data_IF_055051416122
#
_entry.id   IF_055051416122
#
_cell.length_a   1.000
_cell.length_b   1.000
_cell.length_c   1.000
_cell.angle_alpha   90.00
_cell.angle_beta   90.00
_cell.angle_gamma   90.00
#
_symmetry.space_group_name_H-M   'P 1'
#
loop_
_entity.id
_entity.type
_entity.pdbx_description
1 polymer ?
#
# COMPACT_ATOMS: atom_id res chain seq x y z
N UNK A 1 66.73 -30.72 28.48
CA UNK A 1 65.59 -30.17 27.74
C UNK A 1 64.18 -29.97 28.42
N UNK A 2 64.11 -28.57 28.45
CA UNK A 2 62.59 -28.31 29.44
C UNK A 2 61.98 -27.57 28.83
N UNK A 3 60.21 -28.48 28.42
CA UNK A 3 59.23 -28.49 27.75
C UNK A 3 58.17 -27.51 28.56
N UNK A 4 58.61 -25.85 27.73
CA UNK A 4 57.10 -25.33 28.11
C UNK A 4 55.74 -25.42 27.50
N UNK A 5 54.87 -25.87 28.24
CA UNK A 5 53.79 -25.72 27.99
C UNK A 5 53.33 -24.22 27.87
N UNK A 6 52.46 -24.28 26.56
CA UNK A 6 51.58 -22.88 26.71
C UNK A 6 50.52 -22.83 27.48
N UNK A 7 50.14 -21.35 28.00
CA UNK A 7 49.36 -21.03 28.87
C UNK A 7 48.12 -20.87 28.26
N UNK A 8 46.77 -20.96 28.18
CA UNK A 8 45.88 -20.49 27.79
C UNK A 8 45.29 -18.84 27.62
N UNK A 9 45.49 -18.50 26.67
CA UNK A 9 45.42 -17.00 26.55
C UNK A 9 43.13 -16.80 27.01
N UNK A 10 42.96 -17.29 28.29
CA UNK A 10 41.62 -16.66 28.34
C UNK A 10 41.14 -15.11 28.20
N UNK A 11 40.52 -14.82 26.86
CA UNK A 11 40.41 -13.33 26.37
C UNK A 11 39.25 -13.40 27.91
N UNK A 12 39.51 -12.57 28.29
CA UNK A 12 38.32 -11.50 29.17
C UNK A 12 37.76 -11.20 28.60
N UNK A 13 36.14 -11.72 28.24
CA UNK A 13 35.13 -11.08 28.03
C UNK A 13 34.47 -10.08 28.61
N UNK A 14 35.11 -9.12 28.18
CA UNK A 14 34.26 -7.30 28.99
C UNK A 14 32.95 -7.81 28.84
N UNK A 15 32.43 -7.77 29.71
CA UNK A 15 30.70 -7.55 29.58
C UNK A 15 31.08 -6.46 29.17
N UNK A 16 29.53 -6.10 27.69
CA UNK A 16 29.34 -5.38 27.64
C UNK A 16 28.41 -4.91 28.62
N UNK A 17 28.55 -3.65 29.55
CA UNK A 17 27.31 -3.15 30.17
C UNK A 17 25.78 -3.47 29.50
N UNK A 18 24.64 -3.71 30.08
CA UNK A 18 23.45 -3.60 29.65
C UNK A 18 22.98 -2.46 29.24
N UNK A 19 23.09 -1.97 28.18
CA UNK A 19 22.86 -0.72 27.33
C UNK A 19 21.41 0.00 28.19
N UNK A 20 21.67 0.91 28.84
CA UNK A 20 20.30 1.73 29.61
C UNK A 20 19.21 1.64 28.65
N UNK A 21 17.91 1.58 29.27
CA UNK A 21 16.93 1.75 28.31
C UNK A 21 16.75 3.46 27.78
N UNK A 22 17.39 3.42 26.54
CA UNK A 22 17.43 4.40 26.06
C UNK A 22 15.78 5.10 25.99
N UNK A 23 15.51 6.22 27.15
CA UNK A 23 14.35 6.98 27.47
C UNK A 23 14.17 7.48 25.33
N UNK A 24 12.93 7.54 24.86
CA UNK A 24 12.21 8.22 24.09
C UNK A 24 12.39 9.56 24.81
N UNK A 25 12.69 10.76 24.21
CA UNK A 25 13.29 12.01 23.82
C UNK A 25 11.18 12.56 23.52
N UNK A 26 11.04 13.56 23.36
CA UNK A 26 9.36 14.40 23.59
C UNK A 26 10.28 15.09 22.09
N UNK A 27 11.15 15.68 21.37
CA UNK A 27 10.82 15.37 20.12
C UNK A 27 11.06 14.58 19.12
N UNK A 28 11.81 12.94 19.68
CA UNK A 28 11.45 12.18 18.66
C UNK A 28 9.73 11.43 18.68
N UNK A 29 8.99 11.68 19.62
CA UNK A 29 7.85 11.35 19.89
C UNK A 29 6.76 12.18 18.76
N UNK A 30 7.29 13.93 18.82
CA UNK A 30 6.82 14.67 17.99
C UNK A 30 7.21 14.85 16.39
N UNK A 31 8.47 14.32 16.62
CA UNK A 31 8.74 13.61 14.95
C UNK A 31 7.99 12.88 14.17
N UNK A 32 7.78 11.55 14.86
CA UNK A 32 6.99 10.68 14.56
C UNK A 32 5.42 10.76 14.79
N UNK A 33 5.03 11.52 15.55
CA UNK A 33 3.45 12.55 15.52
C UNK A 33 3.38 13.29 14.23
N UNK A 34 3.98 14.21 13.79
CA UNK A 34 4.56 14.62 12.39
C UNK A 34 4.31 13.88 11.40
N UNK A 35 5.09 13.19 11.33
CA UNK A 35 5.38 12.14 10.06
C UNK A 35 4.15 11.18 10.04
N UNK A 36 3.72 10.21 11.35
CA UNK A 36 2.09 9.43 11.09
C UNK A 36 1.29 10.82 10.60
N UNK A 37 1.06 12.38 10.86
CA UNK A 37 0.16 12.88 10.80
C UNK A 37 0.47 12.77 9.00
N UNK A 38 1.50 13.01 8.47
CA UNK A 38 1.53 12.79 6.80
C UNK A 38 1.04 11.98 6.10
N UNK A 39 1.27 10.70 7.24
CA UNK A 39 0.74 9.27 6.43
C UNK A 39 -0.67 9.36 6.68
N UNK A 40 -1.20 9.89 7.55
CA UNK A 40 -2.42 9.63 7.73
C UNK A 40 -3.48 10.77 6.49
N UNK A 41 -2.68 11.54 6.34
CA UNK A 41 -2.89 12.10 5.12
C UNK A 41 -2.99 12.19 4.10
N UNK A 42 -1.70 11.37 3.75
CA UNK A 42 -1.79 10.22 2.65
C UNK A 42 -2.08 9.52 2.30
N UNK A 43 -2.20 8.06 3.13
CA UNK A 43 -3.71 7.89 2.93
C UNK A 43 -5.22 7.92 2.44
N UNK A 44 -5.34 8.69 3.58
CA UNK A 44 -6.55 9.70 3.30
C UNK A 44 -7.01 10.26 1.65
N UNK A 45 -6.31 10.98 1.16
CA UNK A 45 -6.03 11.33 -0.17
C UNK A 45 -5.86 10.59 -1.14
N UNK A 46 -5.21 9.10 -0.88
CA UNK A 46 -5.23 7.80 -1.58
C UNK A 46 -6.83 7.36 -1.63
N UNK A 47 -7.47 7.29 -0.42
CA UNK A 47 -8.74 6.78 -0.56
C UNK A 47 -9.99 7.06 -1.16
N UNK A 48 -9.76 9.00 -1.28
CA UNK A 48 -10.84 9.79 -1.65
C UNK A 48 -11.36 9.08 -2.45
N UNK A 49 -11.04 8.83 -4.17
CA UNK A 49 -11.85 7.94 -5.02
C UNK A 49 -12.76 7.16 -4.86
N UNK A 50 -12.43 6.48 -3.60
CA UNK A 50 -13.06 5.10 -3.60
C UNK A 50 -14.73 5.40 -3.14
N UNK A 51 -14.79 6.75 -2.38
CA UNK A 51 -16.08 6.89 -2.23
C UNK A 51 -16.68 8.68 -3.45
N UNK A 52 -15.27 8.97 -3.57
CA UNK A 52 -15.78 10.42 -4.52
C UNK A 52 -16.04 10.14 -5.98
N UNK A 53 -15.97 8.54 -6.64
CA UNK A 53 -15.94 8.11 -7.65
C UNK A 53 -17.21 8.07 -8.01
N UNK A 54 -18.29 7.91 -7.74
CA UNK A 54 -19.91 8.40 -8.28
C UNK A 54 -19.80 9.71 -8.30
N UNK A 55 -19.83 10.54 -7.40
CA UNK A 55 -19.76 11.83 -7.81
C UNK A 55 -18.43 12.70 -9.40
N UNK A 56 -17.70 12.09 -9.26
CA UNK A 56 -16.70 11.84 -10.17
C UNK A 56 -17.01 11.84 -11.73
N UNK A 57 -18.04 10.88 -11.87
CA UNK A 57 -18.53 10.08 -12.90
C UNK A 57 -19.78 11.34 -13.45
N UNK A 58 -20.40 11.88 -12.15
CA UNK A 58 -21.61 12.73 -12.33
C UNK A 58 -20.87 14.19 -13.17
N UNK A 59 -19.81 14.30 -12.38
CA UNK A 59 -19.28 15.80 -12.51
C UNK A 59 -18.33 15.91 -13.66
N UNK A 60 -17.60 14.63 -14.40
CA UNK A 60 -17.28 14.70 -15.30
C UNK A 60 -17.67 14.12 -16.72
N UNK A 61 -19.02 13.62 -16.77
CA UNK A 61 -19.11 12.56 -17.53
C UNK A 61 -18.72 11.23 -17.99
N UNK A 62 -17.99 10.81 -17.13
CA UNK A 62 -16.91 9.67 -17.74
C UNK A 62 -17.58 8.54 -17.46
N UNK A 63 -17.18 7.38 -18.24
CA UNK A 63 -17.43 6.39 -18.25
C UNK A 63 -16.67 5.32 -16.85
N UNK A 64 -17.16 4.24 -16.83
CA UNK A 64 -16.26 3.34 -15.36
C UNK A 64 -15.32 3.39 -15.75
N UNK A 65 -14.73 3.28 -16.76
CA UNK A 65 -13.37 3.33 -17.43
C UNK A 65 -11.63 4.27 -17.62
N UNK A 66 -13.17 5.46 -17.38
CA UNK A 66 -11.84 6.02 -17.32
C UNK A 66 -11.49 6.65 -15.91
N UNK A 67 -13.26 6.66 -14.90
CA UNK A 67 -12.89 6.52 -13.36
C UNK A 67 -11.86 5.74 -12.87
N UNK A 68 -11.78 4.42 -13.41
CA UNK A 68 -10.37 3.68 -12.94
C UNK A 68 -9.20 4.46 -13.32
N UNK A 69 -9.57 5.02 -14.64
CA UNK A 69 -7.81 5.69 -15.12
C UNK A 69 -7.02 6.84 -13.95
N UNK A 70 -8.31 7.24 -13.34
CA UNK A 70 -8.22 8.24 -12.22
C UNK A 70 -7.16 7.64 -11.39
N UNK A 71 -8.06 6.09 -10.46
CA UNK A 71 -6.90 5.68 -9.50
C UNK A 71 -5.98 4.79 -9.97
N UNK A 72 -6.05 3.98 -11.03
CA UNK A 72 -4.66 3.55 -12.01
C UNK A 72 -3.51 4.02 -12.19
N UNK A 73 -3.68 5.45 -12.66
CA UNK A 73 -2.45 6.57 -12.73
C UNK A 73 -2.15 7.35 -11.37
N UNK A 74 -2.66 7.24 -10.21
CA UNK A 74 -2.39 8.04 -9.24
C UNK A 74 -1.71 6.43 -8.36
N UNK A 75 -2.07 5.72 -8.37
CA UNK A 75 -1.41 4.13 -7.69
C UNK A 75 -0.04 4.02 -8.70
N UNK A 76 -0.10 4.11 -9.95
CA UNK A 76 0.70 3.84 -11.18
C UNK A 76 1.91 4.56 -10.93
N UNK A 77 2.01 5.94 -10.99
CA UNK A 77 2.96 6.82 -10.59
C UNK A 77 3.55 6.68 -8.68
N UNK A 78 2.67 6.48 -7.93
CA UNK A 78 2.99 6.14 -6.60
C UNK A 78 4.16 4.48 -6.56
N UNK A 79 3.57 3.66 -7.11
CA UNK A 79 4.12 2.91 -7.44
C UNK A 79 6.10 2.73 -8.75
N UNK A 80 5.56 3.43 -9.23
CA UNK A 80 6.93 3.80 -10.15
C UNK A 80 7.95 4.32 -9.60
N UNK A 81 7.49 5.30 -8.58
CA UNK A 81 7.90 6.42 -7.97
C UNK A 81 8.89 5.63 -6.45
N UNK A 82 8.69 4.53 -6.01
CA UNK A 82 9.16 3.92 -5.21
C UNK A 82 10.61 3.85 -4.66
N UNK A 83 11.52 3.57 -6.01
CA UNK A 83 12.58 3.22 -6.32
C UNK A 83 13.08 4.54 -6.26
N UNK A 84 12.85 5.76 -7.57
CA UNK A 84 13.38 6.95 -7.42
C UNK A 84 13.78 7.48 -6.18
N UNK A 85 11.82 7.54 -5.56
CA UNK A 85 12.31 8.63 -4.11
C UNK A 85 12.66 8.37 -2.99
N UNK A 86 13.41 6.47 -3.15
CA UNK A 86 14.24 6.37 -2.31
C UNK A 86 15.58 7.14 -2.29
N UNK A 87 15.74 7.43 -3.49
CA UNK A 87 17.31 7.92 -3.64
C UNK A 87 16.87 8.99 -3.53
N UNK A 88 16.20 10.11 -3.32
CA UNK A 88 15.85 11.35 -2.93
C UNK A 88 15.65 11.73 -1.64
N UNK A 89 15.24 10.87 -1.26
CA UNK A 89 15.68 10.74 0.48
C UNK A 89 17.04 10.62 1.27
N UNK A 90 17.64 9.78 0.35
CA UNK A 90 18.90 9.77 0.42
C UNK A 90 19.77 10.86 0.66
N UNK A 91 19.44 11.71 -0.19
CA UNK A 91 20.18 13.07 -0.71
C UNK A 91 19.37 14.48 0.14
N UNK A 92 18.11 13.93 0.46
CA UNK A 92 16.95 15.38 0.40
C UNK A 92 16.77 15.63 2.52
N UNK A 93 16.80 14.26 2.85
CA UNK A 93 16.69 13.74 3.77
C UNK A 93 15.14 13.89 3.99
N UNK A 94 14.32 13.37 5.27
CA UNK A 94 12.59 13.32 5.25
C UNK A 94 11.93 14.16 5.45
N UNK A 95 12.47 15.37 6.36
CA UNK A 95 11.58 16.57 6.33
C UNK A 95 11.38 17.14 4.97
N UNK A 96 12.27 17.55 3.98
CA UNK A 96 11.86 17.95 3.01
C UNK A 96 11.23 17.07 2.03
N UNK A 97 11.10 15.79 1.85
CA UNK A 97 10.42 15.20 1.51
C UNK A 97 9.08 14.67 1.87
N UNK A 98 8.60 15.17 3.08
CA UNK A 98 7.55 14.91 3.52
C UNK A 98 6.29 16.51 3.55
N UNK A 99 7.30 17.50 3.37
CA UNK A 99 6.99 18.64 3.02
C UNK A 99 6.52 18.77 1.50
N UNK A 100 7.33 18.45 0.46
CA UNK A 100 7.12 18.75 -0.55
C UNK A 100 6.46 17.87 -1.19
N UNK A 101 6.17 16.33 -0.76
CA UNK A 101 5.34 15.54 -0.93
C UNK A 101 3.49 15.92 -0.24
N UNK A 102 3.72 16.35 1.11
CA UNK A 102 2.42 16.92 1.47
C UNK A 102 1.61 17.82 0.22
N UNK A 103 2.85 19.11 -0.10
CA UNK A 103 2.61 20.20 -1.09
C UNK A 103 2.08 19.95 -2.45
N UNK A 104 2.67 19.02 -2.73
CA UNK A 104 2.55 18.16 -3.72
C UNK A 104 1.20 17.93 -4.10
N UNK A 105 0.57 16.76 -2.86
CA UNK A 105 -0.91 16.59 -3.21
C UNK A 105 -1.52 17.19 -2.45
N UNK A 106 -1.37 18.32 -2.20
CA UNK A 106 -2.41 19.56 -1.67
C UNK A 106 -2.61 20.55 -2.93
N UNK A 107 -1.49 20.49 -3.72
CA UNK A 107 -1.62 21.32 -5.10
C UNK A 107 -2.48 20.29 -6.47
N UNK A 108 -1.93 18.95 -5.92
CA UNK A 108 -3.12 18.16 -7.11
C UNK A 108 -4.77 17.56 -6.24
N UNK A 109 -4.80 17.89 -5.02
CA UNK A 109 -6.35 18.15 -4.49
C UNK A 109 -6.80 19.71 -5.43
N UNK A 110 -6.22 20.38 -5.32
CA UNK A 110 -6.63 21.83 -5.71
C UNK A 110 -7.18 21.54 -7.39
N UNK A 111 -5.92 20.99 -7.98
CA UNK A 111 -6.36 20.81 -9.14
C UNK A 111 -7.74 19.80 -9.44
N UNK A 112 -7.46 19.00 -8.49
CA UNK A 112 -8.64 18.21 -8.96
C UNK A 112 -9.94 18.68 -8.17
N UNK A 113 -10.36 19.52 -7.06
CA UNK A 113 -11.18 20.58 -7.28
C UNK A 113 -11.83 21.48 -7.81
N UNK A 114 -10.90 22.05 -8.82
CA UNK A 114 -11.17 23.26 -9.54
C UNK A 114 -11.49 22.76 -11.05
N UNK A 115 -11.12 21.45 -11.45
CA UNK A 115 -11.04 20.69 -12.68
C UNK A 115 -11.91 21.07 -13.62
N UNK A 116 -12.30 21.67 -14.46
CA UNK A 116 -13.47 21.99 -15.09
C UNK A 116 -13.82 20.41 -16.67
N UNK A 117 -12.04 19.89 -16.63
CA UNK A 117 -12.26 18.56 -17.41
C UNK A 117 -11.40 17.91 -16.79
N UNK A 118 -11.88 16.40 -17.34
CA UNK A 118 -10.94 15.33 -16.93
C UNK A 118 -10.03 15.34 -17.15
N UNK A 119 -9.14 15.64 -18.32
CA UNK A 119 -7.30 15.62 -18.50
C UNK A 119 -6.88 16.57 -16.71
N UNK A 120 -7.52 17.44 -17.01
CA UNK A 120 -6.62 18.38 -15.46
C UNK A 120 -7.23 17.60 -14.27
N UNK A 121 -8.34 16.73 -13.92
CA UNK A 121 -8.52 16.03 -12.97
C UNK A 121 -7.32 14.85 -12.95
N UNK A 122 -7.00 14.22 -14.28
CA UNK A 122 -6.02 12.87 -14.09
C UNK A 122 -4.76 13.64 -14.00
N UNK A 123 -4.39 14.92 -14.05
CA UNK A 123 -2.92 15.52 -14.07
C UNK A 123 -3.32 15.57 -11.91
N UNK A 124 -4.40 16.45 -11.56
CA UNK A 124 -4.62 16.22 -10.35
C UNK A 124 -4.38 14.41 -9.26
N UNK A 125 -4.37 13.59 -9.87
CA UNK A 125 -4.00 12.47 -10.02
C UNK A 125 -2.97 11.25 -9.67
N UNK A 126 -2.21 12.69 -11.18
CA UNK A 126 -0.67 12.41 -11.34
C UNK A 126 0.46 12.76 -9.89
N UNK A 127 -0.07 14.32 -9.09
CA UNK A 127 0.58 15.00 -8.38
C UNK A 127 0.01 14.50 -6.86
N UNK A 128 -0.83 13.96 -6.80
CA UNK A 128 -1.24 13.36 -5.42
C UNK A 128 -0.23 11.50 -5.25
N UNK A 129 -0.47 11.09 -6.30
CA UNK A 129 0.48 10.04 -6.86
C UNK A 129 1.83 9.98 -6.24
N UNK A 130 2.51 11.14 -7.11
CA UNK A 130 3.76 12.03 -6.96
C UNK A 130 3.71 12.23 -5.23
N UNK A 131 3.31 12.48 -4.50
CA UNK A 131 3.11 13.75 -3.28
C UNK A 131 3.37 12.25 -2.24
N UNK A 132 2.29 11.52 -2.55
CA UNK A 132 1.91 9.89 -1.79
C UNK A 132 3.55 9.03 -1.66
N UNK A 133 3.80 8.61 -2.70
CA UNK A 133 4.91 7.87 -3.00
C UNK A 133 6.00 8.96 -2.29
N UNK A 134 6.31 9.81 -2.21
CA UNK A 134 7.24 10.50 -0.91
C UNK A 134 6.87 9.93 0.39
N UNK A 135 5.76 9.96 1.02
CA UNK A 135 5.83 9.70 2.42
C UNK A 135 5.96 8.74 3.36
N UNK A 136 5.46 7.39 2.87
CA UNK A 136 5.36 6.61 4.03
C UNK A 136 7.12 6.00 4.06
N UNK A 137 7.75 5.91 2.62
CA UNK A 137 9.05 6.10 3.04
C UNK A 137 10.01 6.68 3.94
N UNK A 138 9.77 8.12 4.07
CA UNK A 138 10.58 9.14 4.59
C UNK A 138 9.88 9.24 5.87
N UNK A 139 8.53 8.66 6.19
CA UNK A 139 8.20 8.33 7.61
C UNK A 139 8.81 6.91 8.65
N UNK A 140 9.25 5.72 7.55
CA UNK A 140 9.40 4.96 8.08
C UNK A 140 11.05 5.29 8.42
N UNK A 141 11.97 5.87 7.46
CA UNK A 141 13.08 6.26 7.68
C UNK A 141 13.25 7.48 8.92
N UNK A 142 12.17 8.23 9.09
CA UNK A 142 12.68 9.03 10.30
C UNK A 142 11.94 8.34 11.10
N UNK A 143 11.52 7.40 11.53
CA UNK A 143 11.31 6.44 12.89
C UNK A 143 12.50 5.61 12.40
N UNK A 144 13.12 5.13 12.13
CA UNK A 144 14.67 5.14 12.16
C UNK A 144 15.47 5.52 12.74
N UNK A 145 15.52 7.00 12.22
CA UNK A 145 16.62 8.15 12.99
C UNK A 145 16.05 8.30 14.60
N UNK A 146 14.67 8.51 15.03
CA UNK A 146 14.78 8.69 16.10
C UNK A 146 14.25 7.56 17.37
N UNK A 147 13.83 6.45 16.75
CA UNK A 147 13.84 5.57 17.71
C UNK A 147 14.63 4.92 17.97
N UNK A 148 15.07 3.92 18.77
CA UNK A 148 16.23 2.44 18.83
C UNK A 148 15.44 1.75 18.60
N UNK A 149 16.09 0.53 18.29
CA UNK A 149 15.81 -0.57 17.50
C UNK A 149 14.69 -1.28 17.84
N UNK A 150 14.73 -1.74 18.92
CA UNK A 150 13.52 -2.40 19.43
C UNK A 150 12.08 -1.66 19.70
N UNK A 151 11.78 -0.29 19.10
CA UNK A 151 10.51 0.30 19.12
C UNK A 151 10.36 0.88 17.91
N UNK A 152 11.57 0.77 17.01
CA UNK A 152 11.10 0.94 15.78
C UNK A 152 10.31 -0.03 15.19
N UNK A 153 10.14 -1.20 14.96
CA UNK A 153 8.82 -1.78 14.91
C UNK A 153 7.36 -1.24 15.21
N UNK A 154 7.40 -0.99 16.69
CA UNK A 154 5.92 -0.77 17.75
C UNK A 154 5.64 0.81 16.34
N UNK A 155 6.52 1.69 16.31
CA UNK A 155 6.64 2.89 15.87
C UNK A 155 5.65 3.10 14.47
N UNK A 156 6.43 2.05 13.51
CA UNK A 156 6.10 2.03 12.38
C UNK A 156 4.82 1.36 12.16
N UNK A 157 4.41 -0.04 13.33
CA UNK A 157 2.74 -0.43 13.62
C UNK A 157 2.17 0.52 13.56
N UNK A 158 2.17 1.72 14.57
CA UNK A 158 1.16 2.78 15.13
C UNK A 158 1.18 3.85 14.04
N UNK A 159 2.12 3.79 13.32
CA UNK A 159 1.89 4.62 11.76
C UNK A 159 0.49 4.01 10.86
N UNK A 160 1.18 2.58 11.03
CA UNK A 160 -0.04 1.42 10.02
C UNK A 160 -1.47 1.98 10.75
N UNK A 161 -1.95 1.55 11.96
CA UNK A 161 -2.84 2.35 12.43
C UNK A 161 -3.24 3.77 12.18
N UNK A 162 -2.41 4.75 12.37
CA UNK A 162 -3.12 6.23 11.73
C UNK A 162 -3.33 5.89 9.96
N UNK A 163 -2.87 5.06 9.47
CA UNK A 163 -2.96 5.19 8.26
C UNK A 163 -4.16 4.45 7.71
N UNK A 164 -4.83 3.41 8.87
CA UNK A 164 -6.38 2.69 8.34
C UNK A 164 -7.20 4.38 9.03
N UNK A 165 -7.07 5.09 9.98
CA UNK A 165 -7.74 6.04 10.64
C UNK A 165 -7.42 6.83 9.08
N UNK A 166 -6.78 7.13 8.37
CA UNK A 166 -6.90 7.94 7.50
C UNK A 166 -7.79 7.24 6.23
N UNK A 167 -7.53 6.22 6.11
CA UNK A 167 -8.84 5.80 5.26
C UNK A 167 -10.43 5.55 5.68
N UNK A 168 -10.82 5.22 6.68
CA UNK A 168 -11.63 5.42 8.04
C UNK A 168 -11.97 6.96 7.36
N UNK A 169 -11.39 7.77 7.80
CA UNK A 169 -11.64 9.91 7.41
C UNK A 169 -12.33 9.75 6.25
N UNK A 170 -11.70 8.88 5.16
CA UNK A 170 -11.67 8.81 3.48
C UNK A 170 -13.38 7.97 3.26
N UNK A 171 -13.72 7.50 4.35
CA UNK A 171 -15.45 7.01 4.16
C UNK A 171 -16.73 8.07 4.69
N UNK A 172 -17.36 7.68 5.24
CA UNK A 172 -18.12 8.78 5.91
C UNK A 172 -18.41 10.14 6.07
N UNK A 173 -17.08 10.26 6.99
CA UNK A 173 -16.86 11.82 6.70
C UNK A 173 -16.65 12.66 5.55
N UNK A 174 -16.06 11.98 4.48
CA UNK A 174 -16.13 12.60 3.48
C UNK A 174 -17.15 12.28 2.46
N UNK A 175 -17.78 11.31 2.80
CA UNK A 175 -19.26 11.34 2.17
C UNK A 175 -20.56 12.54 2.69
N UNK A 176 -19.87 12.58 3.93
CA UNK A 176 -20.97 14.12 4.45
C UNK A 176 -20.26 14.65 4.09
N UNK A 177 -19.35 15.74 4.00
CA UNK A 177 -18.77 16.26 3.06
C UNK A 177 -19.35 17.14 1.60
N UNK A 178 -19.12 15.66 0.86
CA UNK A 178 -19.46 16.11 -0.52
C UNK A 178 -20.68 16.56 -0.90
N UNK A 179 -21.51 15.74 0.67
CA UNK A 179 -22.99 16.00 0.66
C UNK A 179 -23.62 17.23 1.14
N UNK A 180 -22.96 18.06 1.96
CA UNK A 180 -22.98 19.55 2.33
C UNK A 180 -22.89 20.34 1.72
N UNK A 181 -21.44 20.59 2.01
CA UNK A 181 -20.10 21.42 0.73
C UNK A 181 -20.28 20.93 -0.69
N UNK A 182 -20.17 20.02 -1.05
CA UNK A 182 -20.04 19.63 -2.74
C UNK A 182 -18.73 19.56 -2.91
N UNK A 183 -18.59 19.36 -4.32
CA UNK A 183 -17.45 18.40 -4.62
C UNK A 183 -15.98 19.20 -4.43
N UNK A 184 -16.42 20.70 -5.20
CA UNK A 184 -15.25 21.68 -5.44
C UNK A 184 -14.89 22.46 -3.75
N UNK A 185 -15.91 22.52 -2.95
CA UNK A 185 -15.49 22.83 -1.23
C UNK A 185 -15.11 21.68 -0.66
N UNK A 186 -15.15 20.51 -0.54
CA UNK A 186 -14.81 19.47 -0.43
C UNK A 186 -13.05 18.88 -0.37
N UNK A 187 -13.32 19.01 -1.71
CA UNK A 187 -11.86 18.79 -2.01
C UNK A 187 -10.92 20.38 -1.63
N UNK A 188 -11.57 21.12 -1.62
CA UNK A 188 -10.60 22.11 -1.16
C UNK A 188 -10.17 22.18 0.28
N UNK A 189 -11.22 21.98 1.00
CA UNK A 189 -10.79 21.60 2.07
C UNK A 189 -9.46 20.50 2.90
N UNK A 190 -9.90 19.27 1.95
CA UNK A 190 -8.82 18.65 2.34
C UNK A 190 -7.51 18.96 1.86
N UNK A 191 -7.39 19.85 0.64
CA UNK A 191 -6.38 20.38 0.05
C UNK A 191 -5.46 21.18 1.46
N UNK A 192 -6.47 22.29 1.75
CA UNK A 192 -6.45 22.54 2.92
C UNK A 192 -5.19 22.08 4.16
N UNK A 193 -6.31 21.52 4.50
CA UNK A 193 -5.98 20.39 5.51
C UNK A 193 -4.34 19.66 5.32
N UNK A 194 -4.48 18.93 4.08
CA UNK A 194 -2.89 18.42 3.72
C UNK A 194 -1.31 19.67 3.88
N UNK A 195 -1.66 20.64 3.20
CA UNK A 195 -1.04 22.06 2.99
C UNK A 195 -0.53 22.14 4.86
N UNK A 196 -1.40 22.12 5.46
CA UNK A 196 -1.21 22.26 7.00
C UNK A 196 -0.96 21.76 7.46
N UNK A 197 -0.82 20.03 7.34
CA UNK A 197 0.13 19.04 7.70
C UNK A 197 1.76 19.28 7.10
N UNK A 198 1.63 19.96 5.95
CA UNK A 198 2.91 19.75 4.97
C UNK A 198 3.62 21.32 5.74
N UNK A 199 2.70 22.06 6.07
CA UNK A 199 3.57 23.67 6.65
C UNK A 199 3.69 23.15 8.33
N UNK A 200 3.32 22.53 9.28
CA UNK A 200 3.84 21.98 10.42
C UNK A 200 4.70 21.40 10.94
N UNK A 201 5.03 20.18 9.28
CA UNK A 201 6.39 19.77 9.03
C UNK A 201 7.36 20.65 9.32
N UNK A 202 7.15 21.13 8.01
CA UNK A 202 8.14 22.94 7.21
C UNK A 202 8.44 23.52 8.80
N UNK A 203 7.81 23.47 9.64
CA UNK A 203 8.01 24.48 10.70
C UNK A 203 8.25 23.80 12.17
N UNK A 204 7.70 22.64 12.45
CA UNK A 204 7.66 22.21 13.81
C UNK A 204 8.84 20.80 13.97
N UNK A 205 9.43 20.14 12.41
CA UNK A 205 10.38 19.05 12.15
C UNK A 205 11.45 19.53 12.38
N UNK A 206 12.63 19.35 13.01
CA UNK A 206 14.00 19.64 13.46
C UNK A 206 14.27 18.70 12.04
N UNK A 207 15.38 19.37 11.84
CA UNK A 207 16.29 19.08 10.82
C UNK A 207 17.38 18.44 10.87
N UNK A 208 17.37 16.57 11.31
CA UNK A 208 18.69 16.55 11.58
C UNK A 208 19.34 16.11 9.93
N UNK A 209 20.28 16.59 9.99
CA UNK A 209 21.11 16.39 9.40
C UNK A 209 21.44 14.78 8.68
N UNK A 210 21.30 14.44 7.16
CA UNK A 210 22.20 13.59 7.45
C UNK A 210 22.94 13.29 7.00
N UNK A 211 23.41 12.53 7.69
CA UNK A 211 25.04 11.29 8.13
C UNK A 211 25.48 12.08 6.43
N UNK A 212 26.24 13.25 6.33
CA UNK A 212 26.78 13.07 5.26
C UNK A 212 27.75 11.95 4.73
N UNK A 213 27.11 10.84 3.89
CA UNK A 213 27.49 10.28 3.10
C UNK A 213 28.09 10.57 1.81
N UNK A 214 29.33 11.14 1.88
CA UNK A 214 30.06 11.47 1.35
C UNK A 214 29.43 11.54 -0.40
N UNK A 215 29.11 12.81 -0.83
CA UNK A 215 27.94 12.99 -2.37
C UNK A 215 29.04 12.75 -3.29
N UNK A 216 29.97 12.10 -3.68
CA UNK A 216 30.16 11.89 -5.21
C UNK A 216 29.16 11.70 -6.07
N UNK A 217 29.17 12.77 -6.85
CA UNK A 217 28.81 13.18 -7.70
C UNK A 217 28.58 12.00 -9.06
N UNK A 218 27.49 10.84 -8.48
CA UNK A 218 27.14 9.71 -9.53
C UNK A 218 26.57 10.33 -10.48
N UNK A 219 26.99 10.13 -11.53
CA UNK A 219 26.22 10.65 -12.91
C UNK A 219 25.11 9.58 -12.89
N UNK A 220 23.86 10.36 -13.08
CA UNK A 220 22.13 10.00 -12.90
C UNK A 220 22.03 8.21 -13.88
N UNK A 221 23.29 8.38 -14.99
CA UNK A 221 22.99 6.91 -15.89
C UNK A 221 23.45 5.96 -15.55
N UNK A 222 24.50 6.42 -14.52
CA UNK A 222 25.43 5.17 -13.76
C UNK A 222 25.02 4.81 -12.38
N UNK A 223 24.05 5.39 -12.08
CA UNK A 223 22.94 5.08 -10.87
C UNK A 223 21.75 4.09 -11.54
N UNK A 224 21.17 4.28 -12.75
CA UNK A 224 20.01 3.83 -13.30
C UNK A 224 21.10 2.39 -13.93
N UNK A 225 22.37 2.62 -14.34
CA UNK A 225 22.68 0.95 -15.04
C UNK A 225 22.52 0.26 -13.61
N UNK A 226 23.73 0.71 -12.76
CA UNK A 226 23.91 -0.34 -11.33
C UNK A 226 22.40 -0.41 -10.70
N UNK A 227 21.72 0.60 -10.85
CA UNK A 227 20.19 0.21 -10.36
C UNK A 227 19.50 -1.26 -11.31
N UNK A 228 19.91 -0.80 -12.38
CA UNK A 228 19.14 -2.37 -13.41
C UNK A 228 20.03 -3.54 -12.88
N UNK A 229 21.63 -3.52 -13.08
CA UNK A 229 22.00 -4.79 -12.23
C UNK A 229 21.53 -5.47 -11.38
N UNK A 230 21.85 -4.09 -10.59
CA UNK A 230 21.05 -5.08 -8.87
C UNK A 230 20.03 -5.38 -9.09
N UNK A 231 18.34 -4.85 -9.89
CA UNK A 231 17.32 -5.21 -9.97
C UNK A 231 17.62 -6.77 -10.62
N UNK A 232 18.23 -7.48 -11.71
CA UNK A 232 18.44 -8.17 -12.39
C UNK A 232 18.72 -9.07 -11.65
N UNK A 233 19.76 -9.32 -10.42
CA UNK A 233 20.35 -9.87 -10.11
C UNK A 233 19.73 -10.87 -8.81
N UNK A 234 18.70 -9.43 -8.36
CA UNK A 234 17.92 -9.63 -6.82
C UNK A 234 16.54 -10.58 -7.75
N UNK A 235 15.95 -10.45 -8.84
CA UNK A 235 15.07 -10.80 -9.73
C UNK A 235 15.68 -12.18 -10.11
N UNK A 236 16.75 -12.91 -10.11
CA UNK A 236 16.93 -14.08 -10.49
C UNK A 236 16.95 -14.93 -8.94
N UNK A 237 16.91 -14.36 -8.05
CA UNK A 237 16.16 -15.03 -6.55
C UNK A 237 15.17 -15.82 -6.41
N UNK A 238 14.72 -16.94 -6.31
CA UNK A 238 13.49 -17.30 -6.50
C UNK A 238 12.70 -17.04 -5.13
N UNK A 239 13.48 -16.74 -4.11
CA UNK A 239 12.59 -16.20 -3.17
C UNK A 239 12.29 -14.90 -3.12
N UNK A 240 12.96 -13.67 -3.81
CA UNK A 240 12.32 -12.81 -4.45
C UNK A 240 11.10 -12.85 -5.57
N UNK A 241 10.99 -13.22 -6.05
CA UNK A 241 9.87 -13.59 -7.26
C UNK A 241 8.97 -14.61 -6.54
N UNK A 242 9.05 -15.32 -6.03
CA UNK A 242 8.13 -15.94 -4.95
C UNK A 242 7.47 -15.24 -3.88
N UNK A 243 7.91 -13.86 -2.98
CA UNK A 243 7.81 -12.85 -2.58
C UNK A 243 6.70 -12.05 -3.68
N UNK A 244 7.57 -11.43 -4.55
CA UNK A 244 6.35 -10.84 -5.12
C UNK A 244 5.26 -11.43 -6.10
N UNK A 245 4.60 -12.89 -6.13
CA UNK A 245 3.45 -13.31 -6.35
C UNK A 245 2.89 -13.52 -5.50
N UNK A 246 3.40 -13.74 -4.20
CA UNK A 246 2.55 -13.80 -2.69
C UNK A 246 1.92 -12.18 -2.68
N UNK A 247 2.58 -11.49 -3.15
CA UNK A 247 2.25 -9.56 -2.51
C UNK A 247 1.30 -9.65 -3.69
N UNK A 248 1.10 -10.24 -4.65
CA UNK A 248 0.22 -10.00 -6.13
C UNK A 248 -0.76 -10.70 -5.87
N UNK A 249 -1.08 -11.93 -4.84
CA UNK A 249 -2.09 -12.75 -5.03
C UNK A 249 -3.09 -11.72 -3.42
N UNK A 250 -2.15 -11.16 -2.84
CA UNK A 250 -2.93 -11.07 -1.35
C UNK A 250 -3.22 -9.25 -1.17
N UNK A 251 -2.20 -8.48 -2.25
CA UNK A 251 -2.88 -6.95 -1.82
C UNK A 251 -4.03 -6.37 -2.52
N UNK A 252 -4.08 -7.40 -4.08
CA UNK A 252 -4.93 -6.28 -4.83
C UNK A 252 -6.28 -6.35 -4.26
N UNK A 253 -7.05 -7.38 -3.70
CA UNK A 253 -8.59 -7.78 -3.43
C UNK A 253 -8.98 -6.42 -2.61
N UNK A 254 -7.82 -6.44 -1.54
CA UNK A 254 -8.43 -4.95 -0.27
C UNK A 254 -7.86 -3.50 -0.69
N UNK A 255 -7.02 -3.27 -1.94
CA UNK A 255 -7.04 -2.23 -2.48
C UNK A 255 -8.36 -1.97 -3.64
N UNK A 256 -8.22 -2.84 -4.29
CA UNK A 256 -9.77 -2.94 -5.34
C UNK A 256 -10.67 -2.62 -5.16
N UNK A 257 -11.15 -2.86 -3.78
CA UNK A 257 -12.36 -3.00 -2.93
C UNK A 257 -12.11 -1.22 -2.28
N UNK A 258 -11.54 -1.11 -1.25
CA UNK A 258 -11.22 0.00 -0.49
C UNK A 258 -10.78 1.72 -1.30
N UNK A 259 -9.95 1.43 -2.38
CA UNK A 259 -9.44 2.21 -3.03
C UNK A 259 -10.64 3.44 -4.01
N UNK A 260 -11.19 1.78 -5.06
CA UNK A 260 -12.29 1.94 -6.30
C UNK A 260 -13.69 1.73 -5.99
N UNK A 261 -13.75 0.52 -6.09
CA UNK A 261 -14.53 0.00 -6.69
C UNK A 261 -15.86 -0.79 -5.29
N UNK A 262 -15.11 -0.60 -4.65
CA UNK A 262 -16.27 -0.87 -3.03
C UNK A 262 -17.64 -0.40 -2.40
N UNK A 263 -17.31 0.83 -2.77
CA UNK A 263 -18.36 2.25 -2.22
C UNK A 263 -19.48 1.92 -3.61
N UNK A 264 -18.78 2.43 -5.11
CA UNK A 264 -19.99 2.40 -6.26
C UNK A 264 -20.58 0.66 -6.32
N UNK A 265 -19.90 -0.71 -5.68
CA UNK A 265 -20.72 -1.90 -5.79
C UNK A 265 -21.54 -1.80 -4.88
N UNK A 266 -21.46 -1.20 -3.67
CA UNK A 266 -22.23 -0.73 -2.40
C UNK A 266 -23.57 -0.04 -2.55
N UNK A 267 -23.58 0.81 -3.22
CA UNK A 267 -24.41 1.53 -3.37
C UNK A 267 -25.47 1.38 -4.77
N UNK A 268 -24.95 1.31 -5.53
CA UNK A 268 -25.19 0.89 -7.42
C UNK A 268 -25.73 -0.56 -7.21
N UNK A 269 -25.10 -1.42 -6.68
CA UNK A 269 -25.39 -3.02 -6.83
C UNK A 269 -25.82 -3.51 -5.85
N UNK A 270 -25.82 -2.87 -4.80
CA UNK A 270 -26.78 -3.59 -3.72
C UNK A 270 -27.69 -2.69 -3.12
N UNK A 271 -27.91 -1.27 -3.33
CA UNK A 271 -28.63 -0.34 -3.02
C UNK A 271 -28.67 0.06 -2.00
N UNK A 272 -27.17 0.18 -0.84
CA UNK A 272 -27.41 0.55 -0.12
C UNK A 272 -27.22 1.86 0.03
N UNK A 273 -27.95 2.80 0.86
CA UNK A 273 -27.24 4.01 1.29
C UNK A 273 -25.87 4.44 1.54
N UNK A 274 -25.54 5.89 1.33
CA UNK A 274 -24.02 6.31 1.61
C UNK A 274 -23.69 6.20 2.84
N UNK A 275 -24.14 6.34 3.55
CA UNK A 275 -23.85 5.99 5.22
C UNK A 275 -23.96 4.51 5.50
N UNK A 276 -24.43 3.63 5.40
CA UNK A 276 -24.21 2.43 5.19
C UNK A 276 -23.33 1.81 4.44
N UNK A 277 -23.06 2.09 3.26
CA UNK A 277 -22.25 1.68 2.58
C UNK A 277 -20.41 2.60 3.17
N UNK A 278 -20.43 3.45 3.96
CA UNK A 278 -19.34 4.05 4.31
C UNK A 278 -18.93 3.34 5.81
N UNK A 279 -20.04 2.47 6.48
CA UNK A 279 -19.86 1.99 7.44
C UNK A 279 -19.26 0.58 7.23
N UNK A 280 -19.84 0.16 5.81
CA UNK A 280 -18.91 -1.50 5.44
C UNK A 280 -17.28 -1.27 5.38
N UNK A 281 -17.38 -0.12 4.67
CA UNK A 281 -15.59 0.01 4.31
C UNK A 281 -14.89 0.77 5.44
N UNK A 282 -15.67 1.46 6.69
CA UNK A 282 -15.20 1.36 7.76
C UNK A 282 -14.98 -0.22 8.40
N UNK A 283 -15.49 -0.55 8.31
CA UNK A 283 -15.29 -2.80 8.84
C UNK A 283 -13.72 -2.86 7.97
N UNK A 284 -14.10 -3.06 6.69
CA UNK A 284 -12.53 -3.00 6.17
C UNK A 284 -11.14 -2.49 5.85
N UNK A 285 -11.62 -1.30 6.50
CA UNK A 285 -10.41 -0.71 7.33
C UNK A 285 -10.02 -0.96 9.03
N UNK A 286 -10.96 -1.43 9.63
CA UNK A 286 -10.64 -1.89 10.70
C UNK A 286 -10.39 -3.27 10.74
N UNK A 287 -10.59 -4.21 10.26
CA UNK A 287 -10.52 -5.14 9.81
C UNK A 287 -8.88 -5.30 9.50
N UNK A 288 -8.34 -4.84 8.38
CA UNK A 288 -6.86 -4.55 8.21
C UNK A 288 -6.30 -4.23 9.26
N UNK A 289 -6.72 -3.02 10.41
CA UNK A 289 -5.89 -2.34 11.28
C UNK A 289 -5.80 -3.67 12.31
N UNK A 290 -6.87 -4.95 12.98
CA UNK A 290 -6.51 -5.74 13.03
C UNK A 290 -6.03 -6.95 12.90
N UNK A 291 -6.06 -7.00 11.61
CA UNK A 291 -5.44 -8.20 11.12
C UNK A 291 -3.93 -8.29 11.29
N UNK A 292 -3.54 -6.78 11.37
CA UNK A 292 -2.17 -6.32 10.69
C UNK A 292 -1.03 -6.76 12.08
N UNK A 293 -1.69 -6.85 13.09
CA UNK A 293 -0.52 -7.84 14.33
C UNK A 293 -0.41 -8.87 14.56
N UNK A 294 -1.66 -9.52 14.19
CA UNK A 294 -2.28 -11.35 14.18
C UNK A 294 -1.14 -11.82 13.03
N UNK A 295 -1.28 -11.06 12.26
CA UNK A 295 -1.05 -11.88 10.87
C UNK A 295 0.89 -11.42 10.73
N UNK A 296 1.37 -10.47 11.30
CA UNK A 296 2.57 -9.84 11.17
C UNK A 296 3.31 -11.16 12.70
N UNK A 297 2.67 -11.41 13.21
CA UNK A 297 3.03 -12.36 14.45
C UNK A 297 2.97 -14.05 14.16
N UNK A 298 1.91 -13.99 13.14
CA UNK A 298 1.93 -15.20 12.52
C UNK A 298 3.36 -15.55 11.46
N UNK A 299 3.79 -14.22 10.22
CA UNK A 299 4.46 -13.80 9.88
C UNK A 299 6.19 -14.36 10.57
N UNK A 300 6.59 -13.96 11.63
CA UNK A 300 7.47 -13.96 12.42
C UNK A 300 7.44 -15.45 12.87
N UNK A 301 6.60 -16.16 13.54
CA UNK A 301 7.20 -17.01 14.03
C UNK A 301 6.90 -18.23 13.75
N UNK A 302 6.27 -18.14 11.75
CA UNK A 302 6.21 -19.64 11.19
C UNK A 302 6.73 -19.27 10.34
N UNK A 303 8.36 -18.61 9.68
CA UNK A 303 8.66 -18.35 8.24
C UNK A 303 8.55 -19.56 6.88
N UNK A 304 8.07 -20.88 7.82
CA UNK A 304 8.90 -21.97 6.97
C UNK A 304 7.27 -21.71 6.33
N UNK A 305 6.39 -21.43 6.82
CA UNK A 305 5.11 -21.61 6.23
C UNK A 305 4.79 -20.39 5.86
N UNK A 306 5.04 -19.18 5.49
CA UNK A 306 5.00 -17.84 4.98
C UNK A 306 3.97 -17.94 3.79
N UNK A 307 4.46 -18.70 2.90
CA UNK A 307 3.94 -19.00 1.47
C UNK A 307 2.42 -19.85 1.49
N UNK A 308 2.26 -20.90 2.54
CA UNK A 308 1.15 -21.19 2.83
C UNK A 308 0.11 -20.09 3.36
N UNK A 309 0.55 -19.58 4.36
CA UNK A 309 -0.57 -18.78 5.00
C UNK A 309 -0.91 -17.64 3.88
N UNK A 310 -0.17 -16.91 3.21
CA UNK A 310 -0.56 -16.12 2.01
C UNK A 310 -1.66 -17.15 0.99
N UNK A 311 -1.38 -18.37 0.89
CA UNK A 311 -2.81 -19.23 -0.17
C UNK A 311 -3.77 -19.30 1.11
N UNK A 312 -3.59 -19.71 2.25
CA UNK A 312 -4.98 -19.43 2.95
C UNK A 312 -5.25 -18.50 3.32
N UNK A 313 -4.75 -16.73 3.06
CA UNK A 313 -5.68 -15.91 2.92
C UNK A 313 -6.19 -15.31 1.82
N UNK A 314 -5.41 -16.02 0.69
CA UNK A 314 -6.12 -15.43 -0.83
C UNK A 314 -6.93 -16.83 -0.81
N UNK A 315 -7.65 -18.00 -0.14
CA UNK A 315 -8.70 -18.64 0.38
C UNK A 315 -9.68 -17.74 0.54
N UNK A 316 -9.43 -17.56 1.87
CA UNK A 316 -10.68 -16.42 2.07
C UNK A 316 -11.05 -15.60 1.52
N UNK A 317 -9.88 -14.92 0.99
CA UNK A 317 -10.51 -13.64 0.21
C UNK A 317 -11.13 -14.16 -1.06
N UNK A 318 -10.78 -15.42 -2.10
CA UNK A 318 -11.71 -15.78 -2.82
C UNK A 318 -13.12 -16.04 -2.33
N UNK A 319 -13.23 -16.59 -1.10
CA UNK A 319 -14.32 -16.97 -0.35
C UNK A 319 -15.39 -15.49 -0.59
N UNK A 320 -15.07 -14.71 0.40
CA UNK A 320 -15.50 -13.72 0.50
C UNK A 320 -16.22 -12.94 -0.56
N UNK A 321 -15.35 -12.94 -1.40
CA UNK A 321 -15.41 -12.29 -2.83
C UNK A 321 -16.29 -12.68 -3.38
N UNK A 322 -16.35 -14.45 -3.73
CA UNK A 322 -17.41 -15.39 -4.03
C UNK A 322 -19.08 -14.85 -4.03
N UNK A 323 -18.54 -14.98 -2.54
CA UNK A 323 -19.88 -14.92 -1.87
C UNK A 323 -20.81 -13.45 -2.09
N UNK A 324 -20.13 -12.57 -2.51
CA UNK A 324 -20.79 -10.80 -2.60
C UNK A 324 -21.41 -11.09 -3.96
N UNK A 325 -20.21 -11.72 -5.09
CA UNK A 325 -20.95 -11.48 -6.63
C UNK A 325 -21.76 -12.83 -6.82
N UNK A 326 -21.50 -14.20 -5.76
CA UNK A 326 -22.97 -15.21 -6.07
C UNK A 326 -24.13 -15.23 -5.52
N UNK A 327 -24.02 -14.09 -4.18
CA UNK A 327 -25.50 -13.88 -3.66
C UNK A 327 -26.37 -13.84 -4.93
N UNK A 328 -27.79 -14.22 -4.68
CA UNK A 328 -29.07 -14.42 -5.60
C UNK A 328 -30.20 -13.07 -4.90
N UNK A 329 -30.08 -12.00 -5.86
CA UNK A 329 -30.57 -10.79 -5.40
C UNK A 329 -29.35 -9.63 -4.56
N UNK A 330 -29.92 -8.71 -3.39
CA UNK A 330 -29.30 -7.70 -2.69
C UNK A 330 -28.53 -8.55 -1.32
N UNK A 331 -27.20 -8.93 -1.11
CA UNK A 331 -26.78 -9.42 0.14
C UNK A 331 -26.92 -9.11 1.24
N UNK A 332 -27.37 -10.05 2.68
CA UNK A 332 -27.83 -9.17 3.64
C UNK A 332 -26.58 -8.43 4.08
N UNK A 333 -26.71 -7.59 4.85
CA UNK A 333 -25.53 -6.50 5.26
C UNK A 333 -24.54 -7.58 6.15
N UNK A 334 -24.88 -8.81 7.19
CA UNK A 334 -23.86 -9.45 7.68
C UNK A 334 -23.15 -10.03 7.14
N UNK A 335 -23.21 -10.68 5.90
CA UNK A 335 -22.99 -11.10 4.81
C UNK A 335 -21.84 -10.42 3.86
N UNK A 336 -21.85 -9.29 3.83
CA UNK A 336 -21.20 -7.96 3.20
C UNK A 336 -20.14 -7.78 3.96
N UNK A 337 -20.54 -7.58 5.26
CA UNK A 337 -19.53 -7.21 6.52
C UNK A 337 -18.36 -8.55 6.51
N UNK A 338 -18.88 -9.56 6.60
CA UNK A 338 -18.09 -10.67 6.54
C UNK A 338 -17.14 -10.88 5.04
N UNK A 339 -17.95 -10.75 4.23
CA UNK A 339 -17.17 -10.91 3.29
C UNK A 339 -16.14 -10.10 2.77
N UNK A 340 -16.31 -8.33 3.51
CA UNK A 340 -15.51 -7.30 3.12
C UNK A 340 -14.61 -7.64 3.97
N UNK A 341 -14.56 -8.02 5.33
CA UNK A 341 -13.55 -8.53 6.26
C UNK A 341 -12.69 -9.51 5.65
N UNK A 342 -13.24 -10.80 5.43
CA UNK A 342 -12.21 -11.77 4.40
C UNK A 342 -11.19 -11.48 3.85
N UNK A 343 -11.93 -10.42 2.64
CA UNK A 343 -10.90 -9.32 1.34
C UNK A 343 -10.23 -8.74 2.43
N UNK A 344 -10.16 -7.87 3.38
CA UNK A 344 -9.46 -7.20 3.95
C UNK A 344 -8.36 -7.65 4.57
N UNK A 345 -8.23 -8.68 4.88
CA UNK A 345 -7.05 -9.26 5.56
C UNK A 345 -5.94 -9.26 4.91
N UNK A 346 -6.39 -9.39 3.35
CA UNK A 346 -5.40 -9.58 2.26
C UNK A 346 -4.25 -8.59 2.16
N UNK A 347 -4.94 -6.97 2.94
CA UNK A 347 -4.03 -6.19 2.83
C UNK A 347 -2.58 -6.74 4.26
N UNK A 348 -3.03 -7.07 5.15
CA UNK A 348 -1.68 -6.76 5.98
C UNK A 348 -1.02 -8.07 5.73
N UNK A 349 -1.90 -9.49 5.15
CA UNK A 349 -0.84 -10.90 4.51
C UNK A 349 -0.14 -10.34 3.09
N UNK A 350 -0.60 -9.18 2.50
CA UNK A 350 0.55 -9.01 1.46
C UNK A 350 2.03 -8.86 1.89
N UNK A 351 2.29 -8.33 3.04
CA UNK A 351 3.80 -8.20 4.24
C UNK A 351 4.64 -9.40 3.89
N UNK A 352 3.73 -10.19 3.93
CA UNK A 352 4.52 -11.82 3.27
C UNK A 352 4.92 -12.02 2.41
N UNK A 353 5.09 -11.46 1.26
CA UNK A 353 5.56 -11.74 0.33
C UNK A 353 6.73 -10.15 -0.23
N UNK A 354 6.60 -9.87 0.94
CA UNK A 354 7.62 -8.79 1.74
C UNK A 354 9.08 -9.03 2.23
N UNK A 355 8.44 -9.53 3.30
CA UNK A 355 9.32 -10.39 4.09
C UNK A 355 10.00 -11.37 3.78
N UNK A 356 8.88 -12.36 2.11
CA UNK A 356 9.78 -13.53 1.79
C UNK A 356 10.72 -12.76 1.05
N UNK A 357 10.81 -11.79 0.22
CA UNK A 357 11.48 -11.65 -0.87
C UNK A 357 13.05 -10.83 0.05
N UNK A 358 12.61 -9.93 1.22
CA UNK A 358 13.82 -9.60 2.53
C UNK A 358 14.75 -10.14 2.77
N UNK A 359 14.01 -11.70 3.02
CA UNK A 359 14.77 -12.83 3.87
C UNK A 359 15.39 -13.78 3.11
N UNK A 360 15.12 -13.69 1.43
CA UNK A 360 15.82 -14.39 0.45
C UNK A 360 17.31 -13.52 0.47
N UNK A 361 17.56 -12.51 0.51
CA UNK A 361 18.82 -11.46 0.08
C UNK A 361 19.66 -11.14 1.09
N UNK A 362 20.50 -10.72 0.56
CA UNK A 362 21.33 -10.32 1.17
C UNK A 362 20.84 -9.32 1.94
N UNK A 363 21.74 -8.36 2.99
CA UNK A 363 21.33 -7.67 3.57
C UNK A 363 21.10 -6.07 2.84
N UNK A 364 22.22 -6.02 2.09
CA UNK A 364 22.54 -5.01 1.10
C UNK A 364 21.48 -4.73 0.02
N UNK A 365 20.79 -5.54 -0.21
CA UNK A 365 19.58 -5.61 -1.44
C UNK A 365 18.53 -5.79 -0.57
N UNK A 366 18.12 -5.58 0.65
CA UNK A 366 16.70 -5.68 1.09
C UNK A 366 15.79 -4.74 0.43
N UNK A 367 16.39 -3.42 0.60
CA UNK A 367 15.41 -2.79 -0.05
C UNK A 367 14.77 -2.70 -1.87
N UNK A 368 16.05 -3.02 -2.26
CA UNK A 368 15.60 -3.63 -4.18
C UNK A 368 14.50 -4.81 -4.02
N UNK A 369 15.08 -6.06 -3.31
CA UNK A 369 13.79 -7.25 -2.76
C UNK A 369 12.88 -6.56 -2.93
N UNK A 370 12.44 -6.07 -1.99
CA UNK A 370 11.50 -5.35 -0.99
C UNK A 370 10.68 -4.58 -2.40
N UNK A 371 11.02 -4.08 -2.59
CA UNK A 371 10.81 -2.65 -4.03
C UNK A 371 9.91 -3.41 -4.81
N UNK A 372 10.97 -4.69 -5.66
CA UNK A 372 10.11 -5.81 -6.68
C UNK A 372 9.00 -6.16 -6.29
N UNK A 373 9.38 -7.07 -4.85
CA UNK A 373 8.19 -7.88 -4.52
C UNK A 373 7.14 -6.63 -4.71
N UNK A 374 6.84 -5.12 -3.95
CA UNK A 374 5.74 -4.60 -4.22
C UNK A 374 5.11 -4.38 -5.41
N UNK A 375 6.01 -3.97 -6.11
CA UNK A 375 5.34 -4.12 -7.22
C UNK A 375 4.56 -4.78 -8.00
N UNK A 376 4.34 -6.19 -7.37
CA UNK A 376 3.78 -7.26 -8.22
C UNK A 376 2.22 -6.82 -7.27
N UNK A 377 2.09 -6.45 -6.05
CA UNK A 377 0.71 -6.27 -5.83
C UNK A 377 0.52 -4.91 -6.43
N UNK A 378 0.99 -3.78 -6.36
CA UNK A 378 0.36 -2.52 -7.48
C UNK A 378 -0.11 -3.13 -9.06
N UNK A 379 1.04 -4.14 -9.44
CA UNK A 379 0.36 -4.89 -10.65
C UNK A 379 -0.88 -5.48 -11.09
N UNK A 380 -1.03 -6.25 -9.79
CA UNK A 380 -2.41 -6.83 -9.72
C UNK A 380 -3.60 -6.25 -9.38
N UNK A 381 -3.59 -4.74 -8.28
CA UNK A 381 -4.45 -3.79 -8.26
C UNK A 381 -4.77 -2.67 -9.44
N UNK A 382 -4.05 -2.78 -10.12
CA UNK A 382 -4.07 -1.36 -11.37
C UNK A 382 -4.64 -2.85 -12.23
N UNK A 383 -4.53 -4.05 -12.88
CA UNK A 383 -4.91 -4.92 -14.05
C UNK A 383 -6.76 -5.03 -13.09
N UNK A 384 -6.69 -5.51 -12.65
CA UNK A 384 -7.95 -5.49 -11.65
C UNK A 384 -8.88 -4.39 -11.39
N UNK A 385 -8.26 -3.14 -11.15
CA UNK A 385 -9.24 -2.41 -11.03
C UNK A 385 -9.77 -1.80 -12.45
N UNK A 386 -8.54 -1.55 -13.39
CA UNK A 386 -9.01 -1.12 -14.95
C UNK A 386 -9.78 -2.37 -15.34
N UNK A 387 -9.44 -3.68 -15.19
CA UNK A 387 -10.39 -4.58 -15.60
C UNK A 387 -12.21 -4.34 -15.44
N UNK A 388 -12.22 -4.04 -14.12
CA UNK A 388 -13.19 -4.09 -13.92
C UNK A 388 -14.10 -2.76 -14.00
N UNK A 389 -13.47 -1.80 -14.61
CA UNK A 389 -14.23 -0.27 -14.88
C UNK A 389 -14.00 -0.94 -16.37
N UNK A 390 -13.45 -1.35 -17.10
CA UNK A 390 -13.68 -1.74 -18.68
C UNK A 390 -15.01 -2.31 -18.73
N UNK A 391 -15.16 -3.55 -18.09
CA UNK A 391 -16.52 -4.50 -18.07
C UNK A 391 -17.20 -3.71 -17.57
N UNK A 392 -17.33 -2.95 -16.85
CA UNK A 392 -18.71 -2.01 -16.17
C UNK A 392 -19.28 -1.15 -17.55
N UNK A 393 -17.53 -0.95 -18.06
CA UNK A 393 -18.07 0.60 -19.31
C UNK A 393 -18.68 -0.45 -20.39
N UNK A 394 -18.65 -1.43 -20.82
CA UNK A 394 -18.84 -2.31 -22.00
C UNK A 394 -20.23 -3.13 -21.48
N UNK A 395 -20.64 -3.24 -20.14
CA UNK A 395 -21.49 -3.68 -20.09
C UNK A 395 -23.02 -3.34 -19.73
N UNK A 396 -22.39 -1.62 -19.50
CA UNK A 396 -24.01 -0.65 -19.00
C UNK A 396 -24.09 -0.16 -20.23
N UNK A 397 -22.85 0.19 -21.59
CA UNK A 397 -23.61 0.43 -23.40
C UNK A 397 -24.16 -0.68 -23.78
N UNK A 398 -24.08 -1.74 -23.58
CA UNK A 398 -24.38 -2.75 -24.23
C UNK A 398 -23.20 -3.03 -25.57
N UNK A 399 -22.91 -4.51 -25.96
CA UNK A 399 -22.24 -4.25 -27.05
C UNK A 399 -22.86 -5.37 -27.98
N UNK A 400 -22.44 -5.27 -29.37
CA UNK A 400 -22.83 -6.31 -30.21
C UNK A 400 -24.79 -6.83 -30.58
N UNK A 401 -25.03 -6.27 -29.65
CA UNK A 401 -26.54 -6.09 -30.21
C UNK A 401 -27.32 -7.19 -29.10
N UNK A 402 -26.32 -7.34 -27.96
CA UNK A 402 -26.38 -7.12 -26.76
C UNK A 402 -26.90 -6.02 -25.77
N UNK A 403 -28.39 -6.43 -24.54
CA UNK A 403 -29.04 -4.81 -24.22
C UNK A 403 -28.14 -4.55 -23.20
N UNK A 404 -27.99 -3.42 -22.36
CA UNK A 404 -27.32 -3.06 -21.10
C UNK A 404 -27.87 -3.96 -20.15
N UNK A 405 -26.55 -3.92 -19.67
CA UNK A 405 -27.16 -5.12 -17.98
C UNK A 405 -27.47 -3.99 -16.95
N UNK A 406 -28.35 -4.75 -16.28
CA UNK A 406 -28.51 -4.08 -14.68
C UNK A 406 -27.41 -4.20 -14.02
N UNK A 407 -27.09 -3.08 -12.88
CA UNK A 407 -25.56 -2.35 -11.88
C UNK A 407 -25.35 -3.71 -11.70
N UNK A 408 -26.53 -4.91 -11.27
CA UNK A 408 -26.32 -5.63 -10.09
C UNK A 408 -24.98 -6.80 -11.41
N UNK A 409 -25.67 -7.01 -12.32
CA UNK A 409 -25.25 -8.04 -13.50
C UNK A 409 -24.18 -7.63 -14.08
N UNK A 410 -23.95 -6.22 -14.52
CA UNK A 410 -22.55 -5.83 -14.84
C UNK A 410 -21.45 -5.45 -13.63
N UNK A 411 -21.51 -5.54 -12.33
CA UNK A 411 -20.94 -5.79 -11.20
C UNK A 411 -20.36 -7.17 -11.14
N UNK A 412 -21.25 -7.88 -11.06
CA UNK A 412 -21.16 -9.67 -11.01
C UNK A 412 -20.10 -9.94 -12.15
N UNK A 413 -20.17 -9.62 -13.24
CA UNK A 413 -18.94 -10.03 -14.65
C UNK A 413 -17.98 -9.32 -14.47
N UNK A 414 -17.96 -7.76 -13.84
CA UNK A 414 -16.80 -7.22 -13.60
C UNK A 414 -15.76 -7.43 -12.61
N UNK A 415 -16.32 -7.56 -11.11
CA UNK A 415 -15.99 -8.41 -10.14
C UNK A 415 -14.92 -9.81 -10.49
N UNK A 416 -15.63 -10.46 -11.41
CA UNK A 416 -15.11 -11.56 -12.10
C UNK A 416 -13.62 -11.82 -12.63
N UNK A 417 -13.15 -10.41 -12.99
CA UNK A 417 -11.77 -10.06 -13.40
C UNK A 417 -10.95 -10.41 -12.19
N UNK A 418 -11.40 -10.89 -11.08
CA UNK A 418 -10.37 -11.11 -9.97
C UNK A 418 -10.01 -12.07 -10.11
N UNK A 419 -10.62 -13.17 -10.84
CA UNK A 419 -10.45 -15.06 -10.94
C UNK A 419 -8.80 -15.56 -11.69
N UNK A 420 -9.20 -14.44 -12.78
CA UNK A 420 -8.19 -14.98 -14.06
C UNK A 420 -6.74 -14.32 -13.11
N UNK A 421 -6.83 -12.88 -12.64
CA UNK A 421 -5.62 -12.40 -11.85
C UNK A 421 -5.37 -13.57 -10.51
N UNK A 422 -6.01 -13.97 -9.58
CA UNK A 422 -5.66 -14.76 -8.80
C UNK A 422 -5.23 -16.04 -9.46
N UNK A 423 -5.90 -16.51 -10.78
CA UNK A 423 -5.42 -17.77 -11.06
C UNK A 423 -3.68 -17.82 -11.38
N UNK A 424 -3.08 -16.85 -12.29
CA UNK A 424 -2.38 -16.61 -12.87
C UNK A 424 -1.40 -16.77 -11.37
N UNK A 425 -1.38 -15.46 -10.29
CA UNK A 425 -0.76 -15.51 -9.51
C UNK A 425 -0.57 -16.83 -8.45
N UNK A 426 -1.96 -17.22 -8.40
CA UNK A 426 -1.79 -18.59 -7.37
C UNK A 426 -0.78 -19.90 -8.06
N UNK A 427 -0.80 -19.91 -9.41
CA UNK A 427 -0.17 -21.27 -10.35
C UNK A 427 1.21 -20.30 -10.35
N UNK A 428 2.22 -19.48 -10.28
CA UNK A 428 3.09 -18.80 -10.41
C UNK A 428 3.76 -18.88 -8.41
N UNK A 429 2.69 -18.78 -7.62
CA UNK A 429 3.17 -18.79 -6.37
C UNK A 429 3.44 -20.82 -6.20
N UNK A 430 2.25 -21.56 -6.33
CA UNK A 430 2.84 -22.92 -6.30
C UNK A 430 3.95 -23.34 -7.01
N UNK A 431 3.96 -22.82 -8.41
CA UNK A 431 5.48 -23.45 -8.87
C UNK A 431 6.85 -22.86 -8.25
N UNK A 432 6.89 -21.69 -7.69
CA UNK A 432 8.18 -20.73 -7.31
C UNK A 432 8.19 -21.68 -5.88
N UNK A 433 7.37 -21.59 -5.27
CA UNK A 433 7.19 -22.73 -3.64
C UNK A 433 8.09 -23.92 -3.95
N UNK A 434 7.52 -24.69 -5.03
CA UNK A 434 8.25 -25.73 -5.02
C UNK A 434 9.99 -25.81 -5.64
N UNK A 435 10.33 -24.66 -6.45
CA UNK A 435 11.87 -24.31 -6.88
C UNK A 435 12.59 -23.87 -5.54
N UNK A 436 11.55 -23.29 -4.75
CA UNK A 436 12.88 -22.93 -3.27
C UNK A 436 12.96 -23.83 -2.38
N UNK A 437 11.53 -25.04 -2.32
CA UNK A 437 12.00 -26.31 -1.48
C UNK A 437 13.27 -26.66 -2.13
N UNK A 438 12.82 -27.31 -3.78
CA UNK A 438 14.23 -27.76 -3.90
C UNK A 438 15.30 -27.68 -4.02
N UNK A 439 15.91 -26.17 -3.73
CA UNK A 439 16.98 -25.35 -3.64
C UNK A 439 17.42 -25.31 -2.64
N UNK A 440 16.48 -25.13 -1.09
CA UNK A 440 16.84 -25.96 -0.29
C UNK A 440 16.98 -26.78 0.15
N UNK A 441 16.96 -28.20 -0.59
CA UNK A 441 17.09 -29.21 -0.16
C UNK A 441 18.65 -29.41 -0.51
N UNK A 442 18.95 -29.14 -1.61
CA UNK A 442 19.76 -29.33 -2.13
C UNK A 442 21.66 -28.94 -1.97
N UNK A 443 21.02 -26.94 -0.96
CA UNK A 443 21.81 -26.81 -0.15
C UNK A 443 22.17 -27.60 1.40
N UNK A 444 21.33 -28.40 1.64
CA UNK A 444 20.78 -29.17 2.75
C UNK A 444 21.38 -30.70 3.37
N UNK A 445 22.04 -30.81 1.73
CA UNK A 445 23.46 -32.10 1.62
C UNK A 445 24.27 -31.72 0.83
#
# INVERSE_FOLDING_TARGET
MSLSTPRPLLASRSAVPPARPQQISRTAVLAWAMGTAAYLAAVFNRSTLGVAGVAATERFGISAAMLSLLAVVQLGVYAALQIPVGTVLDRLGSRRLLVTGGLTMAAGETLFALAPVFGLAVLGRVLVGLGDAMTFISVTRLTSIWFPGRRIALAVQLTGVAGALGGILATRPLIGALGELGWTRTFLVVAAATAAVAVAIAVGLPERAPRAVALRTVCPLRVAHRLSDRAAGVWREPGTRLGMWCHFVTAFPAATFGVLWGYPYLVQAQGMTPATAGSVLIALNLTTAAAGPVVGQLIATRPARRSGMALAVVALGISGWTAMIAWPGRAPLPLLVAAVAAVAVGGPASMTGLDIARTSNRRELTGTATGLANVGGFTASLITMLGIGLVLSLSRQGVAGLPALSDRSAFRLAFAVAYPVWLVGIVAVFRLRRRVARANAELAR
#
